data_IF_165382378855
#
_entry.id   IF_165382378855
#
_cell.length_a   1.000
_cell.length_b   1.000
_cell.length_c   1.000
_cell.angle_alpha   90.00
_cell.angle_beta   90.00
_cell.angle_gamma   90.00
#
_symmetry.space_group_name_H-M   'P 1'
#
loop_
_entity.id
_entity.type
_entity.pdbx_description
1 polymer ?
#
# COMPACT_ATOMS: atom_id res chain seq x y z
N UNK A 1 10.16 31.81 2.85
CA UNK A 1 9.88 32.91 1.50
C UNK A 1 10.12 32.30 0.09
N UNK A 2 11.28 32.31 -0.03
CA UNK A 2 11.93 31.93 -1.13
C UNK A 2 11.63 30.32 -1.65
N UNK A 3 11.99 29.35 -0.74
CA UNK A 3 11.28 28.30 -0.78
C UNK A 3 9.90 27.75 -1.40
N UNK A 4 9.39 28.11 -0.28
CA UNK A 4 7.35 28.42 -1.06
C UNK A 4 7.55 28.89 -2.79
N UNK A 5 8.22 29.41 -3.22
CA UNK A 5 8.06 30.74 -4.35
C UNK A 5 8.68 29.46 -5.30
N UNK A 6 9.94 28.67 -4.96
CA UNK A 6 10.31 27.68 -5.60
C UNK A 6 9.33 26.82 -6.16
N UNK A 7 8.78 26.23 -5.45
CA UNK A 7 8.23 25.11 -5.54
C UNK A 7 6.62 25.52 -5.54
N UNK A 8 5.92 26.13 -6.14
CA UNK A 8 4.41 26.82 -6.25
C UNK A 8 3.64 25.52 -6.88
N UNK A 9 4.47 24.70 -7.50
CA UNK A 9 3.31 23.49 -8.53
C UNK A 9 2.87 22.17 -7.35
N UNK A 10 4.27 22.40 -5.72
CA UNK A 10 3.94 21.32 -4.90
C UNK A 10 3.35 21.79 -3.72
N UNK A 11 3.36 23.31 -3.33
CA UNK A 11 2.44 23.78 -2.77
C UNK A 11 1.19 24.45 -2.67
N UNK A 12 0.53 24.47 -1.72
CA UNK A 12 -1.02 25.35 -1.88
C UNK A 12 -0.47 26.75 -2.20
N UNK A 13 -1.40 27.18 -2.93
CA UNK A 13 -1.25 28.75 -3.60
C UNK A 13 -1.29 29.74 -2.51
N UNK A 14 -1.87 29.66 -1.38
CA UNK A 14 -1.83 30.64 -0.54
C UNK A 14 -0.59 30.89 0.18
N UNK A 15 0.62 29.98 -0.36
CA UNK A 15 1.98 29.76 0.00
C UNK A 15 2.61 31.46 -0.53
N UNK A 16 2.00 31.69 -1.82
CA UNK A 16 2.46 32.29 -2.74
C UNK A 16 2.38 34.15 -2.18
N UNK A 17 1.73 34.14 -1.36
CA UNK A 17 0.84 35.29 -0.93
C UNK A 17 1.98 36.14 0.08
N UNK A 18 1.89 37.42 -0.06
CA UNK A 18 2.81 37.81 1.26
C UNK A 18 1.98 37.94 2.55
N UNK A 19 1.02 37.74 2.65
CA UNK A 19 0.02 37.48 4.02
C UNK A 19 0.71 36.14 4.42
N UNK A 20 0.72 35.06 4.10
CA UNK A 20 1.40 33.78 4.11
C UNK A 20 3.01 34.15 5.36
N UNK A 21 4.05 34.85 4.34
CA UNK A 21 5.00 35.29 4.86
C UNK A 21 4.73 36.20 6.30
N UNK A 22 3.89 37.07 6.51
CA UNK A 22 3.35 37.72 7.97
C UNK A 22 3.40 36.37 8.54
N UNK A 23 2.10 35.65 8.34
CA UNK A 23 1.62 34.79 9.14
C UNK A 23 2.72 33.62 9.26
N UNK A 24 3.67 33.32 8.75
CA UNK A 24 4.99 32.56 9.32
C UNK A 24 6.09 33.17 10.59
N UNK A 25 6.00 34.63 9.93
CA UNK A 25 7.11 35.42 11.11
C UNK A 25 5.97 35.76 12.38
N UNK A 26 5.18 35.83 12.52
CA UNK A 26 4.13 35.86 13.63
C UNK A 26 4.25 34.82 14.30
N UNK A 27 4.06 33.31 13.89
CA UNK A 27 4.22 32.10 14.00
C UNK A 27 5.60 31.50 14.44
N UNK A 28 6.40 31.98 14.11
CA UNK A 28 7.80 31.57 14.46
C UNK A 28 7.67 31.03 15.96
N UNK A 29 8.33 30.13 16.33
CA UNK A 29 9.10 29.13 15.39
C UNK A 29 8.14 27.63 14.79
N UNK A 30 7.20 28.47 15.27
CA UNK A 30 6.02 26.96 14.75
C UNK A 30 5.35 27.73 13.64
N UNK A 31 5.18 26.42 12.73
CA UNK A 31 4.89 26.88 11.32
C UNK A 31 3.00 26.99 11.27
N UNK A 32 2.67 27.68 10.30
CA UNK A 32 0.83 28.33 10.55
C UNK A 32 0.23 27.08 10.52
N UNK A 33 0.41 26.12 9.78
CA UNK A 33 -0.09 24.47 9.45
C UNK A 33 -0.38 24.05 10.34
N UNK A 34 0.55 23.77 11.59
CA UNK A 34 0.42 23.16 12.86
C UNK A 34 -1.06 23.72 13.27
N UNK A 35 -1.48 25.70 13.83
CA UNK A 35 -2.57 25.31 13.94
C UNK A 35 -3.56 25.81 13.02
N UNK A 36 -3.60 25.52 11.92
CA UNK A 36 -4.56 25.29 11.09
C UNK A 36 -5.20 24.02 11.22
N UNK A 37 -4.22 22.87 11.32
CA UNK A 37 -4.74 21.41 11.43
C UNK A 37 -5.13 21.43 12.94
N UNK A 38 -4.85 21.80 14.12
CA UNK A 38 -5.49 21.94 15.23
C UNK A 38 -6.83 22.99 15.74
N UNK A 39 -6.91 24.21 15.01
CA UNK A 39 -7.95 24.99 15.04
C UNK A 39 -9.00 24.49 13.96
N UNK A 40 -8.78 23.92 12.91
CA UNK A 40 -9.64 23.49 11.91
C UNK A 40 -10.57 22.47 11.90
N UNK A 41 -9.25 21.08 12.10
CA UNK A 41 -9.66 19.81 12.29
C UNK A 41 -9.91 19.60 13.51
N UNK A 42 -9.10 19.58 14.65
CA UNK A 42 -8.97 19.46 15.87
C UNK A 42 -10.34 19.82 16.36
N UNK A 43 -10.62 21.06 16.79
CA UNK A 43 -11.52 22.06 17.03
C UNK A 43 -13.10 21.44 17.15
N UNK A 44 -13.29 20.12 15.66
CA UNK A 44 -14.63 20.15 15.77
C UNK A 44 -14.88 19.04 16.53
N UNK A 45 -14.00 18.04 17.63
CA UNK A 45 -13.94 17.14 18.59
C UNK A 45 -14.96 18.09 19.82
N UNK A 46 -15.84 17.07 20.21
CA UNK A 46 -16.35 18.17 21.29
C UNK A 46 -16.08 17.99 22.78
N UNK A 47 -14.57 17.63 22.89
CA UNK A 47 -13.88 17.47 24.20
C UNK A 47 -12.91 18.34 23.90
N UNK A 48 -12.00 18.60 22.92
CA UNK A 48 -10.89 19.38 22.12
C UNK A 48 -11.27 21.05 22.59
N UNK A 49 -11.08 21.95 23.95
CA UNK A 49 -11.42 22.97 24.00
C UNK A 49 -10.17 23.70 23.14
N UNK A 50 -10.52 24.70 22.05
CA UNK A 50 -9.52 25.18 21.47
C UNK A 50 -8.35 25.67 21.96
N UNK A 51 -8.46 26.73 22.24
CA UNK A 51 -6.58 27.04 22.74
C UNK A 51 -6.45 26.49 24.13
N UNK A 52 -7.40 26.20 24.75
CA UNK A 52 -6.51 24.88 25.89
C UNK A 52 -5.64 23.91 25.24
N UNK A 53 -6.41 23.34 25.22
CA UNK A 53 -6.29 22.14 24.54
C UNK A 53 -4.81 22.07 23.51
N UNK A 54 -4.78 23.06 22.62
CA UNK A 54 -3.75 23.13 21.51
C UNK A 54 -2.81 23.85 22.50
N UNK A 55 -2.56 24.71 23.79
CA UNK A 55 -1.69 25.02 24.23
C UNK A 55 -1.09 24.30 24.97
N UNK A 56 -2.07 23.01 25.58
CA UNK A 56 -1.30 21.54 26.53
C UNK A 56 -0.76 20.85 25.52
N UNK A 57 -1.17 20.71 24.64
CA UNK A 57 -0.72 19.97 22.97
C UNK A 57 0.73 20.32 23.17
N UNK A 58 0.58 21.66 22.56
CA UNK A 58 2.18 21.91 21.98
C UNK A 58 3.01 22.26 23.02
N UNK A 59 2.39 22.78 24.14
CA UNK A 59 3.43 22.81 25.50
C UNK A 59 4.03 21.60 26.10
N UNK A 60 3.80 19.82 25.65
CA UNK A 60 4.40 18.88 25.43
C UNK A 60 5.41 18.55 24.02
N UNK A 61 4.65 18.92 22.87
CA UNK A 61 5.64 18.83 22.01
C UNK A 61 6.22 19.68 22.17
N UNK A 62 6.57 20.93 22.42
CA UNK A 62 8.09 21.75 22.70
C UNK A 62 8.99 21.53 24.14
N UNK A 63 8.31 20.74 25.08
CA UNK A 63 9.33 19.61 25.79
C UNK A 63 10.24 18.69 25.52
N UNK A 64 9.17 18.12 24.76
CA UNK A 64 9.74 16.56 23.93
C UNK A 64 11.04 17.15 22.81
N UNK A 65 10.61 18.32 22.07
CA UNK A 65 11.88 18.08 21.14
C UNK A 65 12.75 18.86 21.63
N UNK A 66 12.71 20.00 22.40
CA UNK A 66 14.21 20.58 23.36
C UNK A 66 14.65 19.48 23.81
N UNK A 67 14.40 18.53 24.59
CA UNK A 67 14.67 17.23 25.24
C UNK A 67 15.22 16.19 24.60
N UNK A 68 14.91 15.90 23.04
CA UNK A 68 15.61 15.22 21.87
C UNK A 68 16.61 16.48 21.36
N UNK A 69 16.69 17.59 21.94
CA UNK A 69 17.94 17.85 21.04
C UNK A 69 17.33 18.47 19.48
N UNK A 70 16.05 18.85 19.43
CA UNK A 70 15.65 18.92 17.81
C UNK A 70 16.36 20.10 17.57
N UNK A 71 16.74 20.38 16.01
CA UNK A 71 17.45 21.38 15.53
C UNK A 71 16.38 22.04 14.31
N UNK A 72 15.56 21.49 13.84
CA UNK A 72 14.69 21.83 13.05
C UNK A 72 14.18 23.37 13.03
N UNK A 73 14.32 24.17 12.04
CA UNK A 73 13.75 25.45 11.99
C UNK A 73 12.48 26.08 12.12
N UNK A 74 11.71 25.19 11.88
CA UNK A 74 10.80 25.24 12.14
C UNK A 74 9.63 23.98 12.95
N UNK A 75 9.00 24.42 13.62
CA UNK A 75 8.10 22.75 14.43
C UNK A 75 6.85 22.92 13.39
N UNK A 76 6.88 21.79 12.69
CA UNK A 76 5.98 21.14 11.46
C UNK A 76 4.95 20.37 11.91
N UNK A 77 3.76 20.26 11.03
CA UNK A 77 3.14 18.61 11.54
C UNK A 77 3.63 17.36 11.62
N UNK A 78 4.77 17.30 10.91
CA UNK A 78 5.83 16.39 10.95
C UNK A 78 6.66 16.38 12.03
N UNK A 79 6.96 17.14 12.41
CA UNK A 79 7.79 17.68 13.64
C UNK A 79 7.43 16.99 14.87
N UNK A 80 6.11 16.91 15.24
CA UNK A 80 5.07 16.61 16.32
C UNK A 80 5.86 14.59 16.83
N UNK A 81 6.40 15.11 18.03
CA UNK A 81 6.53 13.63 18.88
C UNK A 81 5.85 12.75 19.28
N UNK A 82 5.00 11.88 18.03
CA UNK A 82 3.86 11.13 18.24
C UNK A 82 4.59 9.47 18.95
N UNK A 83 5.91 9.63 19.45
CA UNK A 83 6.67 8.35 19.27
C UNK A 83 6.63 8.37 21.39
N UNK A 84 6.44 9.70 21.52
CA UNK A 84 6.40 9.87 23.22
C UNK A 84 4.95 9.44 23.66
N UNK A 85 4.58 9.50 24.76
CA UNK A 85 3.64 8.62 25.43
C UNK A 85 2.78 10.15 25.81
N UNK A 86 3.74 10.79 25.98
CA UNK A 86 3.24 12.28 26.84
C UNK A 86 2.54 12.76 25.81
N UNK A 87 3.37 12.78 25.06
CA UNK A 87 2.87 13.75 23.35
C UNK A 87 1.69 13.36 22.92
N UNK A 88 1.82 12.04 22.60
CA UNK A 88 0.79 11.23 21.68
C UNK A 88 -0.64 10.80 22.81
N UNK A 89 -0.73 10.52 23.59
CA UNK A 89 -2.22 10.49 24.87
C UNK A 89 -2.76 11.91 25.13
N UNK A 90 -2.28 13.14 24.56
CA UNK A 90 -3.19 13.83 24.14
C UNK A 90 -3.83 14.40 23.56
N UNK A 91 -3.48 13.81 22.34
CA UNK A 91 -4.32 14.13 21.54
C UNK A 91 -5.26 12.63 21.26
N UNK A 92 -4.88 11.45 21.47
CA UNK A 92 -5.69 10.14 21.35
C UNK A 92 -6.92 10.43 22.35
N UNK A 93 -6.45 11.15 23.60
CA UNK A 93 -7.66 11.10 24.48
C UNK A 93 -9.11 11.45 24.26
N UNK A 94 -8.67 12.52 22.72
CA UNK A 94 -10.31 13.58 22.12
C UNK A 94 -10.40 12.31 20.92
N UNK A 95 -10.01 11.64 20.23
CA UNK A 95 -9.94 10.91 19.27
C UNK A 95 -11.03 9.22 19.63
N UNK A 96 -12.01 8.90 19.06
CA UNK A 96 -12.65 7.25 19.16
C UNK A 96 -11.46 6.07 19.27
N UNK A 97 -12.31 5.24 20.47
CA UNK A 97 -11.03 4.00 20.18
C UNK A 97 -10.83 3.32 18.86
N UNK A 98 -9.73 2.64 19.35
CA UNK A 98 -9.00 2.02 18.07
C UNK A 98 -7.77 3.02 17.64
N UNK A 99 -7.51 4.08 17.96
CA UNK A 99 -6.25 4.71 17.04
C UNK A 99 -4.61 4.16 17.96
N UNK A 100 -4.99 3.70 18.55
CA UNK A 100 -3.56 2.93 19.09
C UNK A 100 -2.62 2.11 18.32
N UNK A 101 -3.52 0.91 18.00
CA UNK A 101 -2.69 0.75 16.66
C UNK A 101 -2.70 1.16 15.77
N UNK A 102 -2.97 1.68 14.90
CA UNK A 102 -2.78 2.63 13.99
C UNK A 102 -1.49 3.59 14.59
N UNK A 103 -1.09 4.60 15.40
CA UNK A 103 -0.25 4.89 15.63
C UNK A 103 1.02 4.35 16.42
N UNK A 104 0.73 2.67 16.20
CA UNK A 104 1.79 2.36 17.08
C UNK A 104 2.53 1.88 15.41
N UNK A 105 1.67 1.15 14.60
CA UNK A 105 2.03 0.60 13.32
C UNK A 105 2.32 1.21 12.20
N UNK A 106 1.32 2.43 12.05
CA UNK A 106 1.41 2.93 10.88
C UNK A 106 1.83 4.42 10.71
N UNK A 107 1.76 4.94 12.08
CA UNK A 107 2.36 6.12 12.52
C UNK A 107 3.78 6.50 12.82
N UNK A 108 4.05 6.96 14.10
CA UNK A 108 5.55 6.77 15.18
C UNK A 108 5.54 5.82 15.59
N UNK A 109 5.06 4.25 15.77
CA UNK A 109 5.76 3.56 17.30
C UNK A 109 7.27 2.80 17.00
N UNK A 110 8.04 2.44 18.10
CA UNK A 110 9.08 2.12 18.08
C UNK A 110 9.38 1.57 16.78
N UNK A 111 8.46 0.32 16.36
CA UNK A 111 8.74 -0.69 15.09
C UNK A 111 7.73 -0.38 14.25
N UNK A 112 7.18 0.74 14.10
CA UNK A 112 6.20 0.95 12.87
C UNK A 112 6.72 0.58 11.55
N UNK A 113 6.07 0.49 10.71
CA UNK A 113 6.41 0.48 9.52
C UNK A 113 7.22 1.64 8.44
N UNK A 114 6.83 2.88 8.69
CA UNK A 114 7.48 4.17 8.92
C UNK A 114 8.79 3.87 9.38
N UNK A 115 9.13 3.56 10.33
CA UNK A 115 10.87 3.64 11.11
C UNK A 115 11.42 2.17 9.74
N UNK A 116 10.73 1.08 10.01
CA UNK A 116 11.01 0.11 9.13
C UNK A 116 12.13 0.72 7.52
N UNK A 117 11.08 1.20 7.11
CA UNK A 117 11.49 2.35 6.16
C UNK A 117 12.64 2.62 5.58
N UNK A 118 12.22 3.49 6.61
CA UNK A 118 13.60 4.93 7.13
C UNK A 118 15.17 4.15 7.55
N UNK A 119 14.91 2.80 8.18
CA UNK A 119 16.08 1.59 8.49
C UNK A 119 16.67 1.03 7.00
N UNK A 120 15.59 0.88 6.09
CA UNK A 120 16.02 0.18 5.21
C UNK A 120 16.34 1.41 3.77
N UNK A 121 16.17 3.25 4.17
CA UNK A 121 16.71 3.84 2.95
C UNK A 121 17.00 4.68 3.65
N UNK A 122 18.23 4.67 3.67
CA UNK A 122 18.93 5.92 4.80
C UNK A 122 18.89 7.36 3.82
N UNK A 123 18.68 7.66 2.69
CA UNK A 123 17.49 8.85 1.68
C UNK A 123 16.49 9.18 3.15
N UNK A 124 15.42 8.19 3.13
CA UNK A 124 14.77 8.69 3.89
C UNK A 124 14.94 8.80 5.56
N UNK A 125 15.68 7.84 5.59
CA UNK A 125 16.09 7.72 7.37
C UNK A 125 16.96 9.16 8.05
N UNK A 126 17.57 9.93 6.89
CA UNK A 126 18.66 11.12 7.06
C UNK A 126 17.41 12.13 7.68
N UNK A 127 16.67 12.44 7.17
CA UNK A 127 15.56 13.40 7.51
C UNK A 127 13.96 13.14 7.73
N UNK A 128 13.93 11.77 8.62
CA UNK A 128 12.44 11.23 8.67
C UNK A 128 11.38 10.97 7.93
N UNK A 129 11.55 11.45 6.37
CA UNK A 129 10.96 11.49 5.76
C UNK A 129 9.27 10.92 6.03
N UNK A 130 9.67 9.33 6.25
CA UNK A 130 8.48 8.81 6.24
C UNK A 130 7.53 8.91 7.32
N UNK A 131 8.45 9.31 8.65
CA UNK A 131 7.72 9.45 10.43
C UNK A 131 6.91 11.07 9.77
N UNK A 132 7.89 11.73 9.21
CA UNK A 132 7.18 13.07 9.65
C UNK A 132 5.76 13.32 8.36
N UNK A 133 5.69 12.92 6.98
CA UNK A 133 4.34 12.61 6.80
C UNK A 133 3.71 11.46 6.85
N UNK A 134 3.78 10.95 8.21
CA UNK A 134 2.14 9.77 8.61
C UNK A 134 2.15 10.64 9.95
N UNK A 135 3.10 11.30 10.86
CA UNK A 135 2.92 12.41 11.76
C UNK A 135 2.22 13.41 10.93
N UNK A 136 2.20 13.98 10.08
CA UNK A 136 1.36 15.21 9.32
C UNK A 136 -0.05 14.60 9.15
N UNK A 137 0.06 13.74 8.21
CA UNK A 137 -1.29 12.88 8.09
C UNK A 137 -2.27 12.62 9.25
N UNK A 138 -1.64 12.31 10.28
CA UNK A 138 -2.39 11.90 11.93
C UNK A 138 -2.84 13.32 11.82
N UNK A 139 -2.30 13.97 12.16
CA UNK A 139 -2.46 15.20 12.29
C UNK A 139 -3.66 16.18 11.51
N UNK A 140 -3.78 15.88 10.73
CA UNK A 140 -4.74 16.68 9.47
C UNK A 140 -6.06 15.68 9.20
N UNK A 141 -5.70 14.71 9.61
CA UNK A 141 -7.03 13.52 9.34
C UNK A 141 -7.74 12.42 10.52
N UNK A 142 -6.93 12.38 11.64
CA UNK A 142 -7.63 12.03 12.95
C UNK A 142 -8.54 12.72 13.27
N UNK A 143 -9.34 13.55 13.72
CA UNK A 143 -10.12 14.37 13.71
C UNK A 143 -11.48 14.21 12.79
N UNK A 144 -11.13 13.81 11.40
CA UNK A 144 -12.07 13.08 10.66
C UNK A 144 -13.07 12.49 10.55
N UNK A 145 -14.05 12.56 10.48
CA UNK A 145 -15.62 11.85 10.97
C UNK A 145 -15.74 10.65 9.25
N UNK A 146 -15.80 9.34 9.76
CA UNK A 146 -16.94 8.94 8.43
C UNK A 146 -17.77 9.48 7.63
N UNK A 147 -18.74 10.01 7.69
CA UNK A 147 -19.48 10.96 7.44
C UNK A 147 -19.30 12.57 7.00
N UNK A 148 -18.20 12.81 6.94
CA UNK A 148 -17.65 13.97 6.09
C UNK A 148 -17.52 13.58 4.89
N UNK A 149 -18.10 14.61 3.83
CA UNK A 149 -18.08 14.29 2.71
C UNK A 149 -16.44 14.83 2.15
N UNK A 150 -15.77 15.14 2.53
CA UNK A 150 -14.29 15.50 1.95
C UNK A 150 -13.56 14.84 3.26
N UNK A 151 -12.84 14.01 3.12
CA UNK A 151 -12.02 13.18 4.31
C UNK A 151 -10.66 13.42 3.63
N UNK A 152 -9.69 13.72 4.83
CA UNK A 152 -7.93 13.66 4.80
C UNK A 152 -7.33 14.56 4.42
N UNK A 153 -5.83 15.18 4.14
CA UNK A 153 -5.52 15.81 4.00
C UNK A 153 -4.46 16.22 2.70
N UNK A 154 -4.99 17.10 1.93
CA UNK A 154 -4.16 17.19 0.19
C UNK A 154 -2.87 16.82 0.26
N UNK A 155 -2.17 16.75 -0.77
CA UNK A 155 -0.65 16.36 -0.87
C UNK A 155 0.16 17.59 -0.64
N UNK A 156 -0.65 18.42 -1.14
CA UNK A 156 0.30 20.21 -1.04
C UNK A 156 0.53 20.24 0.32
N UNK A 157 -0.74 19.83 1.06
CA UNK A 157 -0.74 20.32 2.51
C UNK A 157 0.12 19.28 3.28
N UNK A 158 0.30 18.00 2.86
CA UNK A 158 0.88 17.34 3.51
C UNK A 158 2.54 17.84 3.43
N UNK A 159 2.54 17.99 2.16
CA UNK A 159 4.04 18.38 1.70
C UNK A 159 4.26 19.75 2.88
N UNK A 160 3.82 20.56 2.58
CA UNK A 160 3.58 22.16 3.43
C UNK A 160 3.88 21.67 4.82
N UNK A 161 3.13 20.46 5.49
CA UNK A 161 3.41 20.09 6.73
C UNK A 161 4.85 19.45 7.01
N UNK A 162 5.75 18.81 5.68
CA UNK A 162 6.76 18.13 6.55
C UNK A 162 8.51 18.68 5.81
N UNK A 163 8.44 19.38 4.57
CA UNK A 163 9.53 19.83 3.87
C UNK A 163 9.81 20.98 4.96
N UNK A 164 11.01 20.59 5.35
CA UNK A 164 12.01 21.72 5.78
C UNK A 164 12.72 22.68 4.74
N UNK A 165 12.63 24.04 5.01
CA UNK A 165 13.54 24.67 4.19
C UNK A 165 15.08 24.17 3.84
N UNK A 166 15.25 23.70 2.46
CA UNK A 166 16.67 23.52 1.93
C UNK A 166 16.41 21.52 1.78
N UNK A 167 14.95 21.22 2.16
CA UNK A 167 14.82 20.00 1.65
C UNK A 167 14.17 19.59 0.19
N UNK A 168 14.31 18.21 -0.15
CA UNK A 168 13.79 17.98 -1.68
C UNK A 168 12.62 17.52 -1.74
N UNK A 169 11.28 18.16 -2.31
CA UNK A 169 10.07 17.69 -1.96
C UNK A 169 9.95 16.45 -2.33
N UNK A 170 10.56 16.33 -3.65
CA UNK A 170 10.60 14.47 -4.39
C UNK A 170 10.95 13.62 -3.27
N UNK A 171 11.51 13.88 -2.81
CA UNK A 171 12.10 12.97 -1.12
C UNK A 171 10.80 12.48 -0.62
N UNK A 172 9.72 13.82 -0.40
CA UNK A 172 8.79 13.43 0.72
C UNK A 172 7.35 12.50 -0.37
N UNK A 173 7.66 12.84 -1.72
CA UNK A 173 6.84 12.26 -2.95
C UNK A 173 6.72 10.47 -2.33
N UNK A 174 7.83 10.57 -3.03
CA UNK A 174 8.59 9.46 -3.03
C UNK A 174 8.28 7.51 -1.93
N UNK A 175 8.73 9.06 -0.80
CA UNK A 175 8.02 8.47 1.03
C UNK A 175 6.81 8.33 0.68
N UNK A 176 5.59 9.27 0.58
CA UNK A 176 4.58 8.73 0.62
C UNK A 176 3.83 7.46 -0.46
N UNK A 177 4.50 7.81 -1.40
CA UNK A 177 4.44 6.77 -2.33
C UNK A 177 4.72 5.00 -1.81
N UNK A 178 5.79 5.01 -1.34
CA UNK A 178 6.27 4.01 -0.43
C UNK A 178 5.44 3.53 0.72
N UNK A 179 4.73 4.45 1.39
CA UNK A 179 3.84 4.46 2.97
C UNK A 179 2.75 3.85 2.24
N UNK A 180 2.32 4.49 1.14
CA UNK A 180 0.58 4.25 0.39
C UNK A 180 0.66 2.30 0.26
N UNK A 181 1.87 1.95 -0.06
CA UNK A 181 2.17 0.37 -0.86
C UNK A 181 2.58 -0.50 0.78
N UNK A 182 2.49 -0.12 1.91
CA UNK A 182 2.80 -0.68 3.00
C UNK A 182 2.87 -0.29 4.32
N UNK A 183 1.61 0.84 4.32
CA UNK A 183 1.00 1.14 5.65
C UNK A 183 -0.90 0.28 5.68
N UNK A 184 -1.24 -0.09 6.74
CA UNK A 184 -2.24 -0.58 6.94
C UNK A 184 -3.45 -0.04 6.57
N UNK A 185 -3.41 1.66 7.61
CA UNK A 185 -4.47 1.83 8.30
C UNK A 185 -4.92 3.35 7.44
N UNK A 186 -3.60 3.65 6.06
CA UNK A 186 -3.05 4.27 5.52
C UNK A 186 -4.66 4.43 4.03
N UNK A 187 -5.03 5.43 3.63
CA UNK A 187 -5.84 5.31 2.71
C UNK A 187 -5.33 6.47 1.98
N UNK A 188 -5.61 6.70 0.64
CA UNK A 188 -5.81 7.58 -0.61
C UNK A 188 -6.94 7.71 -1.64
N UNK A 189 -7.42 8.61 -1.65
CA UNK A 189 -7.92 8.72 -2.61
C UNK A 189 -7.84 10.37 -3.22
N UNK A 190 -7.75 10.80 -4.66
CA UNK A 190 -8.11 12.09 -5.15
C UNK A 190 -7.05 13.10 -4.75
N UNK A 191 -5.82 12.59 -4.93
CA UNK A 191 -4.80 13.12 -4.12
C UNK A 191 -4.97 13.38 -2.48
N UNK A 192 -5.40 13.09 -2.01
CA UNK A 192 -5.68 13.37 -0.34
C UNK A 192 -5.42 11.92 0.33
N UNK A 193 -4.95 12.07 1.60
CA UNK A 193 -4.27 11.20 2.31
C UNK A 193 -5.19 11.15 3.71
N UNK A 194 -5.57 10.06 4.39
CA UNK A 194 -6.02 9.99 5.93
C UNK A 194 -5.75 8.59 6.18
N UNK A 195 -5.81 8.94 7.93
CA UNK A 195 -5.80 7.45 8.68
C UNK A 195 -7.02 6.71 8.95
N UNK A 196 -7.24 5.48 8.97
CA UNK A 196 -8.50 5.34 9.68
C UNK A 196 -8.47 3.78 10.68
N UNK A 197 -9.35 3.93 11.66
CA UNK A 197 -9.22 2.66 12.68
C UNK A 197 -9.46 1.72 12.29
N UNK A 198 -9.71 1.29 10.81
CA UNK A 198 -10.05 0.15 10.11
C UNK A 198 -9.30 0.06 9.06
N UNK A 199 -8.49 -1.38 8.88
CA UNK A 199 -7.08 -1.93 7.99
C UNK A 199 -7.95 -1.39 6.62
N UNK A 200 -6.56 -0.78 6.04
CA UNK A 200 -7.52 -0.62 4.28
C UNK A 200 -7.56 -2.33 3.74
N UNK A 201 -8.88 -2.52 3.17
CA UNK A 201 -9.70 -3.82 2.57
C UNK A 201 -8.08 -4.43 1.41
N UNK A 202 -7.96 -3.50 1.02
CA UNK A 202 -7.74 -3.58 -0.38
C UNK A 202 -6.18 -4.16 -0.05
N UNK A 203 -5.68 -3.62 0.99
CA UNK A 203 -4.14 -3.79 1.45
C UNK A 203 -4.62 -5.13 1.92
N UNK A 204 -5.23 -5.29 2.87
CA UNK A 204 -5.17 -6.84 3.51
C UNK A 204 -5.34 -7.83 2.53
N UNK A 205 -6.11 -7.52 1.56
CA UNK A 205 -6.70 -8.80 0.34
C UNK A 205 -5.18 -8.90 -0.42
N UNK A 206 -4.30 -7.64 -0.64
CA UNK A 206 -3.40 -7.92 -1.43
C UNK A 206 -2.32 -8.91 -0.81
N UNK A 207 -2.20 -8.53 0.80
CA UNK A 207 -1.69 -9.63 1.44
C UNK A 207 -1.95 -10.77 1.61
N UNK A 208 -3.17 -11.14 2.01
CA UNK A 208 -4.08 -12.63 1.64
C UNK A 208 -3.52 -13.41 0.66
N UNK A 209 -3.42 -13.00 -0.45
CA UNK A 209 -2.96 -13.19 -1.97
C UNK A 209 -1.51 -13.93 -1.86
N UNK A 210 -0.72 -12.76 -1.56
CA UNK A 210 0.51 -13.10 -1.31
C UNK A 210 1.01 -14.38 -0.63
N UNK A 211 0.11 -15.11 0.42
CA UNK A 211 0.34 -15.87 0.71
C UNK A 211 -0.21 -17.72 0.05
N UNK A 212 -0.96 -17.11 -0.82
CA UNK A 212 -1.37 -18.14 -1.96
C UNK A 212 -0.07 -18.81 -2.39
N UNK A 213 0.51 -19.85 -2.20
CA UNK A 213 1.62 -20.56 -3.45
C UNK A 213 0.87 -21.00 -4.62
N UNK A 214 1.25 -20.68 -5.91
CA UNK A 214 1.15 -21.06 -6.79
C UNK A 214 0.79 -22.47 -7.47
N UNK A 215 1.79 -23.54 -6.92
CA UNK A 215 1.44 -24.94 -6.81
C UNK A 215 0.92 -25.79 -5.93
N UNK A 216 0.68 -25.06 -4.83
CA UNK A 216 -0.48 -25.88 -3.57
C UNK A 216 -1.25 -25.23 -3.60
N UNK A 217 -1.74 -24.39 -3.71
CA UNK A 217 -3.03 -23.40 -3.62
C UNK A 217 -3.44 -23.17 -5.11
N UNK A 218 -3.49 -22.63 -5.61
CA UNK A 218 -3.50 -21.79 -7.21
C UNK A 218 -4.14 -23.03 -8.21
N UNK A 219 -2.72 -23.67 -8.18
CA UNK A 219 -2.88 -24.95 -9.93
C UNK A 219 -4.36 -25.68 -8.98
N UNK A 220 -4.37 -26.62 -8.17
CA UNK A 220 -5.35 -27.02 -7.77
C UNK A 220 -6.38 -26.65 -7.70
N UNK A 221 -6.69 -25.47 -7.62
CA UNK A 221 -8.37 -24.35 -7.48
C UNK A 221 -8.34 -24.61 -9.25
N UNK A 222 -7.45 -24.15 -9.77
CA UNK A 222 -7.75 -24.14 -11.46
C UNK A 222 -7.66 -25.31 -12.04
N UNK A 223 -7.49 -26.37 -11.31
CA UNK A 223 -7.87 -27.84 -11.77
C UNK A 223 -8.97 -28.03 -11.43
N UNK A 224 -9.37 -27.96 -10.27
CA UNK A 224 -10.76 -28.29 -9.81
C UNK A 224 -11.98 -27.45 -10.73
N UNK A 225 -11.70 -26.19 -10.58
CA UNK A 225 -13.06 -25.44 -11.50
C UNK A 225 -12.75 -25.75 -13.26
N UNK A 226 -11.89 -26.07 -13.74
CA UNK A 226 -11.51 -26.58 -15.09
C UNK A 226 -12.03 -28.05 -15.51
N UNK A 227 -12.01 -28.78 -14.41
CA UNK A 227 -12.54 -30.10 -13.96
C UNK A 227 -14.05 -29.93 -13.97
N UNK A 228 -14.76 -29.07 -13.34
CA UNK A 228 -16.12 -28.45 -13.50
C UNK A 228 -16.61 -28.12 -14.50
N UNK A 229 -15.65 -27.48 -15.40
CA UNK A 229 -16.37 -26.80 -16.67
C UNK A 229 -16.02 -27.06 -17.99
N UNK A 230 -15.40 -28.22 -17.84
CA UNK A 230 -15.23 -29.20 -18.90
C UNK A 230 -15.92 -30.47 -19.01
N UNK A 231 -16.88 -31.00 -20.37
CA UNK A 231 -18.21 -31.49 -20.60
C UNK A 231 -17.10 -32.96 -21.43
N UNK A 232 -17.33 -33.70 -21.05
CA UNK A 232 -16.79 -34.82 -21.72
C UNK A 232 -16.78 -34.88 -23.50
N UNK A 233 -18.38 -34.70 -23.98
CA UNK A 233 -18.77 -34.68 -25.50
C UNK A 233 -18.49 -35.60 -25.82
N UNK A 234 -16.95 -35.09 -27.03
CA UNK A 234 -16.35 -36.34 -27.97
C UNK A 234 -15.12 -37.06 -27.55
N UNK A 235 -14.91 -36.44 -26.47
CA UNK A 235 -13.90 -37.33 -25.92
C UNK A 235 -13.83 -38.65 -25.18
N UNK A 236 -13.05 -39.27 -25.21
CA UNK A 236 -13.52 -40.68 -24.38
C UNK A 236 -12.34 -40.06 -22.68
N UNK A 237 -11.78 -39.28 -22.64
CA UNK A 237 -11.10 -39.09 -21.49
C UNK A 237 -11.24 -37.25 -21.41
N UNK A 238 -10.86 -36.29 -20.19
CA UNK A 238 -9.81 -35.66 -20.14
C UNK A 238 -9.06 -35.42 -19.00
N UNK A 239 -8.45 -35.02 -19.60
CA UNK A 239 -7.09 -35.37 -18.32
C UNK A 239 -6.43 -33.64 -18.19
N UNK A 240 -6.38 -33.35 -17.07
CA UNK A 240 -6.40 -32.38 -16.31
C UNK A 240 -5.16 -31.68 -15.53
N UNK A 241 -3.91 -31.43 -16.06
CA UNK A 241 -2.48 -31.34 -14.83
C UNK A 241 -2.30 -32.71 -14.64
N UNK A 242 -2.41 -34.05 -15.67
CA UNK A 242 -1.67 -35.17 -15.38
C UNK A 242 -0.41 -35.03 -15.90
N UNK A 243 0.60 -36.16 -16.04
CA UNK A 243 1.28 -36.90 -15.91
C UNK A 243 1.14 -37.32 -17.45
N UNK A 244 2.50 -37.40 -18.27
CA UNK A 244 2.42 -38.58 -19.43
C UNK A 244 1.91 -40.54 -18.91
N UNK A 245 2.24 -40.61 -17.85
CA UNK A 245 1.50 -41.85 -17.72
C UNK A 245 0.20 -42.19 -17.69
N UNK A 246 -0.20 -41.09 -17.30
CA UNK A 246 -1.77 -41.63 -16.65
C UNK A 246 -2.89 -40.96 -18.14
N UNK A 247 -2.25 -40.76 -19.15
CA UNK A 247 -3.06 -40.54 -20.39
C UNK A 247 -3.10 -41.70 -21.40
N UNK A 248 -4.16 -42.62 -21.51
CA UNK A 248 -3.46 -43.74 -21.98
C UNK A 248 -3.44 -43.44 -23.31
N UNK A 249 -2.87 -44.72 -23.54
CA UNK A 249 -2.41 -44.66 -25.38
C UNK A 249 -3.75 -45.61 -26.21
N UNK A 250 -4.93 -45.17 -26.64
CA UNK A 250 -5.72 -46.04 -27.04
C UNK A 250 -6.40 -45.01 -28.53
N UNK A 251 -7.81 -45.52 -29.16
CA UNK A 251 -8.21 -45.42 -30.47
C UNK A 251 -9.09 -44.21 -30.05
N UNK A 252 -9.38 -43.83 -28.57
CA UNK A 252 -10.12 -42.92 -28.17
C UNK A 252 -9.55 -41.49 -28.13
N UNK A 253 -10.67 -40.52 -28.79
CA UNK A 253 -9.87 -38.81 -28.71
C UNK A 253 -9.68 -38.30 -27.71
N UNK A 254 -8.59 -38.41 -27.06
CA UNK A 254 -8.30 -37.59 -26.14
C UNK A 254 -8.25 -36.09 -25.36
N UNK A 255 -8.57 -35.24 -24.70
CA UNK A 255 -8.14 -33.97 -24.04
C UNK A 255 -7.07 -33.58 -22.75
N UNK A 256 -5.99 -33.63 -23.24
CA UNK A 256 -4.71 -32.89 -21.74
C UNK A 256 -5.04 -31.32 -22.00
N UNK A 257 -4.89 -31.28 -21.06
CA UNK A 257 -5.30 -29.91 -20.34
C UNK A 257 -4.01 -29.74 -19.71
N UNK A 258 -2.61 -28.50 -20.15
CA UNK A 258 -1.88 -28.41 -19.27
C UNK A 258 -1.83 -27.71 -18.37
N UNK A 259 -1.21 -27.67 -17.15
CA UNK A 259 -1.08 -26.73 -16.16
C UNK A 259 -0.81 -25.15 -16.55
N UNK A 260 -1.07 -24.50 -15.68
CA UNK A 260 -1.00 -22.94 -15.84
C UNK A 260 0.79 -22.49 -15.94
N UNK A 261 1.62 -23.45 -15.51
CA UNK A 261 3.32 -22.92 -15.97
C UNK A 261 3.48 -23.44 -16.90
N UNK A 262 2.67 -24.44 -17.69
CA UNK A 262 3.09 -24.72 -19.10
C UNK A 262 2.52 -23.85 -19.96
N UNK A 263 2.17 -22.36 -19.68
CA UNK A 263 2.05 -21.89 -21.05
C UNK A 263 2.17 -21.76 -22.53
N UNK A 264 1.46 -21.34 -23.35
CA UNK A 264 1.38 -20.84 -24.70
C UNK A 264 1.92 -20.12 -25.09
N UNK A 265 3.01 -20.23 -25.99
CA UNK A 265 3.52 -18.61 -26.47
C UNK A 265 3.43 -18.71 -28.07
N UNK A 266 2.61 -17.67 -28.60
CA UNK A 266 2.85 -17.71 -30.27
C UNK A 266 4.37 -17.18 -30.89
N UNK A 267 5.17 -16.89 -30.23
CA UNK A 267 6.67 -15.83 -30.23
C UNK A 267 7.46 -17.23 -30.71
N UNK A 268 7.02 -18.57 -30.69
CA UNK A 268 8.08 -19.91 -30.57
C UNK A 268 8.25 -20.65 -29.91
N UNK A 269 9.12 -21.24 -29.28
CA UNK A 269 8.88 -22.71 -28.63
C UNK A 269 8.35 -21.94 -27.15
N UNK A 270 7.41 -22.83 -26.56
CA UNK A 270 7.01 -22.37 -25.97
C UNK A 270 6.85 -23.85 -24.37
N UNK A 271 6.40 -23.56 -23.14
CA UNK A 271 6.61 -24.70 -22.21
C UNK A 271 5.68 -25.29 -22.62
N UNK A 272 4.60 -25.23 -22.52
CA UNK A 272 3.35 -26.13 -23.76
C UNK A 272 3.19 -26.64 -24.51
N UNK A 273 4.35 -26.40 -25.47
CA UNK A 273 4.80 -26.98 -27.19
C UNK A 273 5.87 -28.48 -26.07
N UNK A 274 6.50 -28.27 -25.60
CA UNK A 274 7.87 -28.97 -24.87
C UNK A 274 7.00 -29.83 -24.06
N UNK A 275 6.16 -29.81 -23.24
CA UNK A 275 5.09 -30.62 -22.33
C UNK A 275 3.90 -31.56 -23.55
N UNK A 276 3.82 -30.75 -24.21
CA UNK A 276 3.14 -31.52 -25.15
C UNK A 276 3.30 -32.60 -25.98
N UNK A 277 4.64 -32.51 -26.56
CA UNK A 277 5.64 -33.42 -27.13
C UNK A 277 6.24 -34.04 -26.54
N UNK A 278 6.50 -34.14 -25.42
CA UNK A 278 7.12 -34.94 -24.43
C UNK A 278 5.85 -36.15 -24.33
N UNK A 279 4.40 -35.64 -23.90
CA UNK A 279 3.50 -36.45 -23.63
C UNK A 279 3.04 -37.11 -24.63
N UNK A 280 3.23 -36.40 -26.09
CA UNK A 280 3.15 -37.27 -27.64
C UNK A 280 3.89 -38.18 -27.84
N UNK A 281 5.49 -38.30 -27.28
CA UNK A 281 6.33 -38.80 -27.34
C UNK A 281 6.09 -40.31 -26.55
N UNK A 282 5.67 -40.22 -25.67
CA UNK A 282 6.20 -41.40 -24.50
C UNK A 282 4.31 -41.20 -23.55
N UNK A 283 4.43 -42.74 -23.10
CA UNK A 283 3.27 -42.99 -22.24
C UNK A 283 4.22 -43.41 -21.13
N UNK A 284 4.68 -42.23 -19.77
CA UNK A 284 5.40 -42.78 -18.77
C UNK A 284 6.72 -42.90 -20.01
N UNK A 285 7.03 -44.61 -19.17
CA UNK A 285 8.55 -44.91 -19.92
C UNK A 285 8.55 -45.58 -21.37
N UNK A 286 7.49 -45.65 -21.59
CA UNK A 286 6.74 -46.38 -23.19
C UNK A 286 7.02 -45.84 -24.88
N UNK A 287 7.22 -45.54 -25.79
CA UNK A 287 7.14 -44.66 -26.60
C UNK A 287 5.10 -44.90 -27.59
N UNK A 288 4.41 -43.57 -26.91
CA UNK A 288 3.22 -43.97 -27.70
C UNK A 288 2.84 -44.25 -29.59
N UNK A 289 1.74 -45.05 -29.27
CA UNK A 289 1.84 -45.17 -30.99
C UNK A 289 0.35 -44.40 -31.23
N UNK A 290 -0.46 -43.91 -30.41
CA UNK A 290 -1.50 -43.00 -30.83
C UNK A 290 -1.32 -41.80 -30.32
N UNK A 291 -0.47 -41.35 -31.06
CA UNK A 291 0.14 -39.95 -30.98
C UNK A 291 -1.17 -38.95 -31.55
N UNK A 292 -1.59 -39.25 -32.94
CA UNK A 292 -2.77 -38.61 -33.34
C UNK A 292 -4.22 -37.81 -32.53
N UNK A 293 -4.68 -39.01 -30.86
CA UNK A 293 -5.62 -39.10 -30.22
C UNK A 293 -5.65 -38.35 -29.44
N UNK A 294 -4.68 -37.20 -29.36
CA UNK A 294 -4.46 -36.40 -28.49
C UNK A 294 -4.58 -35.00 -28.68
N UNK A 295 -5.66 -34.66 -27.72
CA UNK A 295 -5.99 -32.86 -28.55
C UNK A 295 -5.36 -31.87 -26.88
N UNK A 296 -4.22 -30.93 -27.12
CA UNK A 296 -3.80 -30.32 -25.75
C UNK A 296 -4.48 -28.57 -25.94
N UNK A 297 -4.92 -28.39 -24.65
CA UNK A 297 -5.54 -27.18 -24.54
C UNK A 297 -4.29 -26.75 -23.40
N UNK A 298 -3.84 -25.35 -23.16
CA UNK A 298 -2.80 -24.81 -22.49
C UNK A 298 -2.87 -23.35 -22.51
N UNK A 299 -2.79 -22.51 -21.31
CA UNK A 299 -3.19 -21.32 -20.78
C UNK A 299 -2.47 -20.25 -21.80
N UNK A 300 -2.88 -19.05 -22.39
CA UNK A 300 -2.17 -18.29 -23.13
C UNK A 300 -1.35 -17.75 -22.24
N UNK A 301 -0.01 -17.18 -22.26
CA UNK A 301 1.43 -16.65 -21.63
C UNK A 301 0.30 -15.53 -21.60
N UNK A 302 0.47 -14.65 -21.84
CA UNK A 302 -0.08 -12.98 -21.50
C UNK A 302 -1.38 -13.06 -20.56
N UNK A 303 -2.06 -14.26 -20.66
CA UNK A 303 -3.13 -14.57 -19.86
C UNK A 303 -2.80 -14.98 -18.27
N UNK A 304 -2.06 -16.13 -18.11
CA UNK A 304 -1.52 -16.60 -17.04
C UNK A 304 -1.03 -15.90 -15.59
N UNK A 305 -0.84 -14.63 -15.48
CA UNK A 305 -0.84 -13.83 -14.29
C UNK A 305 -1.78 -13.67 -13.86
N UNK A 306 -3.09 -13.26 -14.98
CA UNK A 306 -4.34 -12.31 -14.50
C UNK A 306 -5.37 -14.09 -14.01
N UNK A 307 -4.94 -14.93 -14.89
CA UNK A 307 -5.33 -15.76 -13.87
C UNK A 307 -5.43 -16.33 -12.64
N UNK A 308 -3.99 -16.14 -12.45
CA UNK A 308 -3.38 -16.52 -10.97
C UNK A 308 -4.30 -15.49 -9.87
N UNK A 309 -4.25 -14.53 -10.03
CA UNK A 309 -4.51 -13.54 -9.08
C UNK A 309 -6.04 -13.28 -9.30
N UNK A 310 -6.36 -13.55 -10.62
CA UNK A 310 -7.70 -13.63 -10.44
C UNK A 310 -8.85 -15.16 -9.26
N UNK A 311 -8.05 -16.20 -9.46
CA UNK A 311 -8.20 -17.07 -8.43
C UNK A 311 -7.84 -16.66 -6.89
N UNK A 312 -6.45 -16.21 -6.75
CA UNK A 312 -6.28 -15.59 -5.54
C UNK A 312 -6.88 -14.50 -5.20
N UNK A 313 -8.12 -14.11 -5.78
CA UNK A 313 -9.11 -13.27 -4.90
C UNK A 313 -10.70 -13.42 -4.90
N UNK A 314 -10.74 -14.91 -5.21
CA UNK A 314 -11.68 -15.84 -5.07
C UNK A 314 -11.70 -16.23 -3.34
#
# INVERSE_FOLDING_TARGET
>A
ADFYVGNKDDLPRETQESRYFDRLVHAYPIHPEVFDRLYDDWSTLDNFQRTRGVLKLMAKVIHRLWKDGNNDPLIMPGSLPIYDSDTRNEPVQYLPQGWDPVLERDVDGERSEPVEIENRESKFGSVQACRRSTRAIFLGSAPSTANQMVRGLELEHVLLGVVQPGQQIGLYKDALRRLGDRLHYLNSANNRFWFDTRPNLRREMEERKRRFQDKEDVFPAVRERVQKSLAIGLFGGIHVFTGSSDVPDDWQLRLVVLPPDAAFSRSGQSLATERAKEILKARGEQPRQKQNRLIFLAADYDSVSRLKDQVRSM
#
